data_IF_988163550246
#
_entry.id   IF_988163550246
#
_cell.length_a   1.000
_cell.length_b   1.000
_cell.length_c   1.000
_cell.angle_alpha   90.00
_cell.angle_beta   90.00
_cell.angle_gamma   90.00
#
_symmetry.space_group_name_H-M   'P 1'
#
loop_
_entity.id
_entity.type
_entity.pdbx_description
1 polymer ?
#
# COMPACT_ATOMS: atom_id res chain seq x y z
N UNK A 1 22.56 -23.14 15.98
CA UNK A 1 22.50 -22.06 15.26
C UNK A 1 21.07 -21.05 16.02
N UNK A 2 21.92 -20.09 16.68
CA UNK A 2 20.87 -19.08 17.38
C UNK A 2 20.17 -18.44 16.04
N UNK A 3 18.51 -18.84 16.10
CA UNK A 3 17.78 -17.78 15.47
C UNK A 3 17.66 -16.95 16.18
N UNK A 4 18.61 -15.72 16.28
CA UNK A 4 17.88 -14.60 16.06
C UNK A 4 16.60 -14.04 15.75
N UNK A 5 15.41 -13.84 16.45
CA UNK A 5 14.43 -13.46 15.41
C UNK A 5 14.48 -12.26 15.34
N UNK A 6 14.48 -11.41 13.98
CA UNK A 6 14.40 -9.64 14.28
C UNK A 6 13.36 -9.38 14.97
N UNK A 7 13.78 -8.76 15.99
CA UNK A 7 12.49 -7.85 16.76
C UNK A 7 11.98 -6.39 16.40
N UNK A 8 12.41 -6.50 15.27
CA UNK A 8 11.63 -5.52 14.29
C UNK A 8 10.81 -5.96 13.22
N UNK A 9 10.52 -7.24 12.98
CA UNK A 9 9.46 -7.97 12.14
C UNK A 9 7.94 -7.08 11.95
N UNK A 10 8.03 -6.82 13.60
CA UNK A 10 6.51 -5.91 13.14
C UNK A 10 6.56 -4.22 13.21
N UNK A 11 7.82 -3.68 13.29
CA UNK A 11 7.95 -2.32 12.57
C UNK A 11 7.53 -2.07 11.58
N UNK A 12 7.10 -1.04 10.97
CA UNK A 12 7.12 -0.56 9.83
C UNK A 12 8.01 0.11 9.00
N UNK A 13 8.46 -0.22 7.92
CA UNK A 13 9.67 0.16 7.42
C UNK A 13 9.08 1.60 7.20
N UNK A 14 9.05 2.96 8.03
CA UNK A 14 9.06 3.98 7.79
C UNK A 14 9.84 4.89 6.88
N UNK A 15 9.91 5.90 5.81
CA UNK A 15 10.53 6.42 5.28
C UNK A 15 10.18 8.03 5.49
N UNK A 16 10.86 8.58 6.29
CA UNK A 16 10.72 9.97 6.49
C UNK A 16 9.21 10.78 7.12
N UNK A 17 9.13 9.82 7.82
CA UNK A 17 7.32 9.30 8.77
C UNK A 17 6.13 9.16 7.44
N UNK A 18 6.31 8.79 6.51
CA UNK A 18 5.40 7.50 5.63
C UNK A 18 5.78 6.22 5.58
N UNK A 19 4.59 5.60 6.15
CA UNK A 19 4.75 3.97 5.53
C UNK A 19 5.24 3.75 4.18
N UNK A 20 5.95 2.39 3.81
CA UNK A 20 6.23 2.76 2.05
C UNK A 20 4.87 2.80 1.37
N UNK A 21 3.98 1.95 1.42
CA UNK A 21 2.74 2.31 0.78
C UNK A 21 2.22 3.81 0.47
N UNK A 22 2.89 4.28 1.65
CA UNK A 22 2.07 5.87 1.53
C UNK A 22 3.40 7.06 0.12
N UNK A 23 4.55 6.44 1.09
CA UNK A 23 5.81 6.91 0.11
C UNK A 23 5.56 6.81 -1.35
N UNK A 24 5.21 5.24 -1.75
CA UNK A 24 5.12 5.00 -3.30
C UNK A 24 3.95 6.12 -3.87
N UNK A 25 2.76 6.02 -3.30
CA UNK A 25 1.46 6.36 -3.51
C UNK A 25 1.69 8.09 -3.84
N UNK A 26 2.61 9.23 -2.49
CA UNK A 26 2.53 9.89 -2.69
C UNK A 26 3.33 10.33 -4.11
N UNK A 27 4.93 10.16 -3.93
CA UNK A 27 5.58 10.29 -5.21
C UNK A 27 4.65 9.40 -6.60
N UNK A 28 4.22 8.51 -6.84
CA UNK A 28 3.34 8.39 -7.91
C UNK A 28 2.14 9.68 -8.18
N UNK A 29 1.46 10.07 -7.35
CA UNK A 29 0.56 10.94 -7.67
C UNK A 29 1.17 12.51 -7.81
N UNK A 30 2.02 13.42 -7.38
CA UNK A 30 3.42 14.09 -7.62
C UNK A 30 3.48 13.81 -9.35
N UNK A 31 4.39 12.74 -8.95
CA UNK A 31 5.05 12.83 -10.77
C UNK A 31 3.64 13.03 -11.98
N UNK A 32 2.59 11.89 -11.17
CA UNK A 32 1.23 12.05 -11.94
C UNK A 32 0.92 13.34 -12.47
N UNK A 33 1.07 14.25 -11.38
CA UNK A 33 0.19 16.23 -11.27
C UNK A 33 1.09 16.31 -11.83
N UNK A 34 2.24 16.80 -12.08
CA UNK A 34 3.48 17.40 -12.41
C UNK A 34 3.29 17.42 -13.89
N UNK A 35 3.11 16.14 -14.46
CA UNK A 35 2.87 15.21 -16.24
C UNK A 35 1.76 16.56 -16.59
N UNK A 36 0.70 15.67 -15.80
CA UNK A 36 -0.71 16.90 -16.18
C UNK A 36 -0.76 17.96 -16.18
N UNK A 37 -0.40 18.94 -15.08
CA UNK A 37 -0.26 20.31 -14.88
C UNK A 37 -1.77 20.59 -14.83
N UNK A 38 -1.66 22.22 -13.93
CA UNK A 38 -3.02 22.80 -14.59
C UNK A 38 -4.02 22.47 -13.58
N UNK A 39 -5.32 22.77 -13.79
CA UNK A 39 -6.29 22.63 -12.70
C UNK A 39 -6.77 21.17 -12.46
N UNK A 40 -6.52 20.03 -13.09
CA UNK A 40 -6.46 18.49 -13.36
C UNK A 40 -4.65 18.13 -12.45
N UNK A 41 -3.89 18.29 -12.58
CA UNK A 41 -2.55 18.21 -11.53
C UNK A 41 -2.82 18.43 -10.26
N UNK A 42 -3.39 19.83 -10.01
CA UNK A 42 -4.22 20.42 -8.75
C UNK A 42 -5.41 19.71 -8.04
N UNK A 43 -5.97 18.86 -8.72
CA UNK A 43 -7.14 17.95 -8.42
C UNK A 43 -6.49 16.71 -7.93
N UNK A 44 -5.20 16.52 -8.37
CA UNK A 44 -4.69 15.33 -8.02
C UNK A 44 -4.16 15.01 -6.76
N UNK A 45 -3.48 16.71 -6.36
CA UNK A 45 -2.90 16.93 -5.31
C UNK A 45 -3.98 17.21 -3.86
N UNK A 46 -5.39 18.04 -4.85
CA UNK A 46 -6.19 17.57 -3.53
C UNK A 46 -6.91 16.16 -3.14
N UNK A 47 -7.00 15.66 -4.28
CA UNK A 47 -7.28 14.07 -3.93
C UNK A 47 -6.79 12.99 -2.98
N UNK A 48 -5.12 13.27 -3.24
CA UNK A 48 -3.94 13.31 -2.21
C UNK A 48 -4.25 13.40 -0.90
N UNK A 49 -4.35 14.36 -0.64
CA UNK A 49 -4.05 15.15 0.72
C UNK A 49 -5.44 14.69 1.41
N UNK A 50 -6.65 14.48 0.59
CA UNK A 50 -7.92 13.81 1.19
C UNK A 50 -7.70 12.36 1.31
N UNK A 51 -7.01 11.55 0.24
CA UNK A 51 -6.90 9.75 0.94
C UNK A 51 -5.89 9.77 1.49
N UNK A 52 -4.85 10.55 2.17
CA UNK A 52 -3.83 9.69 3.12
C UNK A 52 -4.51 9.85 4.81
N UNK A 53 -5.34 10.50 5.08
CA UNK A 53 -5.65 10.91 6.20
C UNK A 53 -7.01 9.47 6.17
N UNK A 54 -7.67 9.34 5.30
CA UNK A 54 -8.59 7.90 5.33
C UNK A 54 -8.02 6.74 4.89
N UNK A 55 -6.63 6.47 4.19
CA UNK A 55 -5.96 5.61 3.84
C UNK A 55 -5.31 5.16 5.05
N UNK A 56 -4.77 5.95 5.86
CA UNK A 56 -4.22 6.14 7.83
C UNK A 56 -5.30 5.16 8.65
N UNK A 57 -6.68 5.58 8.65
CA UNK A 57 -7.58 5.17 9.04
C UNK A 57 -7.93 3.40 9.04
N UNK A 58 -7.48 3.57 7.83
CA UNK A 58 -7.64 1.69 7.36
C UNK A 58 -6.42 0.89 8.03
N UNK A 59 -6.14 -0.54 8.25
CA UNK A 59 -5.87 -1.72 8.66
C UNK A 59 -3.99 -1.63 8.17
N UNK A 60 -3.37 -1.95 8.63
CA UNK A 60 -1.88 -2.27 7.74
C UNK A 60 -2.05 -3.35 6.80
N UNK A 61 -1.34 -2.86 5.65
CA UNK A 61 -1.21 -3.67 4.08
C UNK A 61 -3.07 -3.91 3.34
N UNK A 62 -3.80 -2.73 3.90
CA UNK A 62 -5.46 -2.32 3.59
C UNK A 62 -5.14 -2.91 1.74
N UNK A 63 -4.35 -1.76 1.16
CA UNK A 63 -3.69 -1.94 -0.10
C UNK A 63 -3.32 -3.45 -0.98
N UNK A 64 -2.54 -3.22 -0.13
CA UNK A 64 -2.02 -4.57 -0.70
C UNK A 64 -3.08 -6.31 -0.48
N UNK A 65 -3.72 -5.94 0.73
CA UNK A 65 -4.76 -7.09 0.65
C UNK A 65 -6.39 -6.51 -0.57
N UNK A 66 -6.30 -5.28 -0.56
CA UNK A 66 -7.24 -4.89 -1.37
C UNK A 66 -6.87 -5.43 -3.27
N UNK A 67 -5.76 -5.09 -3.08
CA UNK A 67 -4.71 -5.59 -4.44
C UNK A 67 -4.85 -7.25 -4.66
N UNK A 68 -5.18 -7.96 -3.87
CA UNK A 68 -5.11 -9.26 -3.56
C UNK A 68 -6.64 -9.73 -3.96
N UNK A 69 -7.33 -9.17 -3.12
CA UNK A 69 -8.97 -9.09 -3.77
C UNK A 69 -9.11 -9.35 -5.01
N UNK A 70 -8.45 -7.87 -5.74
CA UNK A 70 -8.74 -8.33 -6.84
C UNK A 70 -8.01 -9.01 -8.27
N UNK A 71 -7.14 -9.35 -7.52
CA UNK A 71 -6.12 -10.28 -8.00
C UNK A 71 -5.33 -9.61 -8.85
N UNK A 72 -4.90 -8.79 -8.45
CA UNK A 72 -3.49 -7.94 -8.64
C UNK A 72 -2.22 -8.48 -8.19
N UNK A 73 -2.57 -8.78 -6.80
CA UNK A 73 -1.23 -9.51 -6.36
C UNK A 73 -1.27 -10.62 -5.79
N UNK A 74 -0.58 -11.51 -5.58
CA UNK A 74 -0.44 -13.32 -5.12
C UNK A 74 0.21 -12.74 -3.83
N UNK A 75 0.12 -12.78 -3.02
CA UNK A 75 1.12 -13.25 -1.51
C UNK A 75 1.45 -14.90 -1.47
N UNK A 76 2.54 -14.82 -1.04
CA UNK A 76 3.64 -16.06 -1.08
C UNK A 76 3.00 -16.98 -0.20
N UNK A 77 2.46 -18.72 -0.04
CA UNK A 77 1.70 -19.68 0.67
C UNK A 77 0.29 -18.58 1.29
N UNK A 78 -0.32 -18.03 0.04
CA UNK A 78 -1.52 -17.51 0.78
C UNK A 78 -2.33 -18.13 -0.28
N UNK A 79 -4.18 -18.57 0.25
CA UNK A 79 -4.61 -18.67 -1.41
C UNK A 79 -5.23 -17.99 -2.24
N UNK A 80 -5.43 -18.38 -3.71
CA UNK A 80 -6.04 -17.50 -4.47
C UNK A 80 -7.38 -17.09 -3.79
N UNK A 81 -7.23 -15.58 -4.18
CA UNK A 81 -8.51 -14.83 -3.89
C UNK A 81 -9.96 -15.79 -4.25
N UNK A 82 -9.79 -16.79 -5.32
CA UNK A 82 -11.06 -17.08 -5.93
C UNK A 82 -11.29 -18.68 -5.58
N UNK A 83 -10.04 -18.89 -4.76
CA UNK A 83 -10.17 -20.54 -4.08
C UNK A 83 -10.97 -20.89 -3.40
N UNK A 84 -11.89 -21.77 -3.75
CA UNK A 84 -12.95 -22.01 -2.76
C UNK A 84 -12.55 -23.75 -2.49
N UNK A 85 -11.93 -24.46 -2.70
CA UNK A 85 -11.59 -25.73 -2.32
C UNK A 85 -10.45 -25.72 -1.36
N UNK A 86 -10.54 -26.55 -0.56
CA UNK A 86 -9.54 -26.73 -0.13
C UNK A 86 -8.99 -28.09 0.14
N UNK A 87 -7.67 -28.34 0.24
CA UNK A 87 -7.34 -29.71 0.09
C UNK A 87 -5.96 -29.86 1.14
N UNK A 88 -6.44 -31.28 1.85
CA UNK A 88 -5.67 -31.59 3.10
C UNK A 88 -4.97 -32.62 3.08
#
# INVERSE_FOLDING_TARGET
MDERLPQYLHKPVQILWFGSDEFVLVVTTIFVAVIVGGLVGWAFIAALLLFLPWKRAQPRGFLAHLAWRWGMLRFRHYPGPTQTRFYE
#
